data_IF_182313065696
#
_entry.id   IF_182313065696
#
_cell.length_a   1.000
_cell.length_b   1.000
_cell.length_c   1.000
_cell.angle_alpha   90.00
_cell.angle_beta   90.00
_cell.angle_gamma   90.00
#
_symmetry.space_group_name_H-M   'P 1'
#
loop_
_entity.id
_entity.type
_entity.pdbx_description
1 polymer ?
#
# COMPACT_ATOMS: atom_id res chain seq x y z
N UNK A 1 42.05 -46.52 70.64
CA UNK A 1 42.24 -45.47 70.06
C UNK A 1 41.54 -44.83 69.26
N UNK A 2 41.31 -43.77 69.14
CA UNK A 2 41.02 -42.82 68.23
C UNK A 2 42.06 -41.97 67.31
N UNK A 3 41.55 -41.68 66.04
CA UNK A 3 40.44 -39.95 66.35
C UNK A 3 39.44 -40.77 64.93
N UNK A 4 38.89 -39.65 64.35
CA UNK A 4 38.20 -38.39 64.15
C UNK A 4 37.16 -37.74 64.41
N UNK A 5 36.47 -36.91 64.01
CA UNK A 5 35.27 -35.71 63.55
C UNK A 5 35.33 -34.82 62.46
N UNK A 6 34.60 -34.64 61.71
CA UNK A 6 34.53 -33.30 60.69
C UNK A 6 34.42 -33.47 59.45
N UNK A 7 33.36 -33.24 58.51
CA UNK A 7 33.11 -32.39 58.10
C UNK A 7 31.84 -32.25 57.38
N UNK A 8 30.86 -31.36 57.68
CA UNK A 8 29.51 -31.18 56.73
C UNK A 8 29.56 -30.11 55.55
N UNK A 9 28.40 -29.79 54.90
CA UNK A 9 28.45 -29.62 53.77
C UNK A 9 29.12 -29.34 52.17
N UNK A 10 28.43 -29.69 50.80
CA UNK A 10 27.29 -28.28 50.09
C UNK A 10 26.76 -29.25 49.38
N UNK A 11 25.34 -29.00 49.16
CA UNK A 11 24.53 -28.26 48.19
C UNK A 11 23.95 -29.27 47.17
N UNK A 12 22.70 -29.51 46.87
CA UNK A 12 21.68 -29.69 45.53
C UNK A 12 22.36 -30.17 44.75
N UNK A 13 22.38 -31.62 44.05
CA UNK A 13 22.02 -31.94 42.79
C UNK A 13 21.54 -31.39 42.03
N UNK A 14 22.08 -31.19 40.10
CA UNK A 14 21.74 -30.34 39.37
C UNK A 14 20.44 -31.22 38.98
N UNK A 15 19.28 -29.93 38.14
CA UNK A 15 18.65 -29.83 38.13
C UNK A 15 18.69 -30.39 36.59
N UNK A 16 17.69 -31.39 36.05
CA UNK A 16 18.14 -32.01 34.49
C UNK A 16 17.67 -30.47 33.41
N UNK A 17 18.53 -29.76 32.89
CA UNK A 17 18.71 -29.02 31.94
C UNK A 17 18.03 -29.31 30.62
N UNK A 18 16.45 -29.28 30.72
CA UNK A 18 16.04 -29.42 29.48
C UNK A 18 15.76 -28.25 28.34
N UNK A 19 16.90 -28.84 27.65
CA UNK A 19 17.45 -28.21 26.13
C UNK A 19 16.18 -28.47 25.62
N UNK A 20 15.32 -27.72 25.72
CA UNK A 20 14.38 -27.38 24.88
C UNK A 20 14.64 -26.54 23.20
N UNK A 21 15.39 -28.19 22.35
CA UNK A 21 15.71 -27.81 21.03
C UNK A 21 14.42 -27.20 20.30
N UNK A 22 14.01 -25.06 20.31
CA UNK A 22 13.81 -24.91 19.36
C UNK A 22 13.47 -25.44 18.13
N UNK A 23 12.69 -26.38 17.52
CA UNK A 23 12.65 -27.14 16.54
C UNK A 23 12.10 -26.10 15.42
N UNK A 24 13.17 -25.96 14.70
CA UNK A 24 13.40 -24.73 13.54
C UNK A 24 12.53 -25.24 12.11
N UNK A 25 10.96 -24.83 12.33
CA UNK A 25 10.08 -25.63 11.10
C UNK A 25 10.78 -24.19 9.86
N UNK A 26 10.94 -25.04 8.68
CA UNK A 26 10.95 -25.19 7.81
C UNK A 26 9.60 -24.28 7.05
N UNK A 27 9.75 -23.65 6.64
CA UNK A 27 8.58 -22.96 5.59
C UNK A 27 8.23 -23.65 4.95
N UNK A 28 6.54 -24.09 4.86
CA UNK A 28 5.76 -24.97 3.69
C UNK A 28 6.27 -24.54 2.55
N UNK A 29 5.99 -25.87 1.39
CA UNK A 29 6.19 -25.30 -0.25
C UNK A 29 5.53 -24.35 -0.49
N UNK A 30 4.32 -24.50 -0.26
CA UNK A 30 3.03 -23.76 -0.24
C UNK A 30 3.53 -22.27 -0.19
N UNK A 31 4.28 -21.91 1.01
CA UNK A 31 4.65 -20.17 1.58
C UNK A 31 5.99 -19.76 0.72
N UNK A 32 6.43 -20.29 -0.11
CA UNK A 32 7.92 -19.96 -0.62
C UNK A 32 7.35 -18.63 -1.80
N UNK A 33 6.47 -18.65 -2.85
CA UNK A 33 6.11 -17.53 -3.37
C UNK A 33 6.06 -16.40 -2.77
N UNK A 34 5.12 -16.29 -1.41
CA UNK A 34 4.91 -15.16 -0.69
C UNK A 34 5.84 -14.90 0.03
N UNK A 35 7.05 -15.20 0.50
CA UNK A 35 8.38 -15.50 0.87
C UNK A 35 9.59 -14.37 0.13
N UNK A 36 9.48 -15.04 -1.13
CA UNK A 36 9.68 -14.39 -2.46
C UNK A 36 9.12 -12.92 -2.60
N UNK A 37 8.06 -12.75 -2.52
CA UNK A 37 7.74 -11.75 -2.95
C UNK A 37 7.80 -10.22 -1.58
N UNK A 38 7.71 -11.25 -0.41
CA UNK A 38 8.18 -10.20 0.69
C UNK A 38 9.65 -9.75 0.51
N UNK A 39 10.56 -10.59 0.38
CA UNK A 39 11.99 -10.39 0.24
C UNK A 39 12.41 -9.03 -0.90
N UNK A 40 11.34 -9.21 -2.07
CA UNK A 40 11.08 -8.60 -3.04
C UNK A 40 10.97 -6.85 -2.23
N UNK A 41 9.91 -7.09 -1.72
CA UNK A 41 9.61 -5.62 -1.05
C UNK A 41 10.69 -5.19 0.26
N UNK A 42 10.99 -6.29 0.64
CA UNK A 42 12.16 -5.80 1.26
C UNK A 42 13.41 -5.26 0.81
N UNK A 43 13.84 -5.39 -0.55
CA UNK A 43 14.74 -4.87 -1.31
C UNK A 43 14.61 -3.36 -1.88
N UNK A 44 13.11 -3.25 -2.19
CA UNK A 44 12.34 -1.68 -2.28
C UNK A 44 12.83 -0.70 -1.46
N UNK A 45 13.35 0.71 -2.56
CA UNK A 45 13.55 1.53 -1.94
C UNK A 45 12.37 2.35 -1.72
N UNK A 46 11.69 2.69 -1.05
CA UNK A 46 10.56 3.64 -0.61
C UNK A 46 10.82 4.38 0.03
N UNK A 47 10.48 5.78 -0.28
CA UNK A 47 9.12 5.77 -1.58
C UNK A 47 9.78 6.03 -2.99
N UNK A 48 11.06 5.95 -2.95
CA UNK A 48 11.49 6.56 -4.44
C UNK A 48 11.48 5.84 -5.50
N UNK A 49 11.44 4.23 -5.06
CA UNK A 49 11.75 3.33 -6.35
C UNK A 49 10.28 2.75 -6.86
N UNK A 50 9.24 2.84 -6.57
CA UNK A 50 7.59 2.64 -6.66
C UNK A 50 7.11 3.49 -6.95
N UNK A 51 6.50 3.01 -8.13
CA UNK A 51 5.41 3.76 -8.59
C UNK A 51 4.22 2.75 -8.71
N UNK A 52 2.90 3.46 -9.80
CA UNK A 52 1.64 2.58 -9.45
C UNK A 52 2.08 1.10 -10.05
N UNK A 53 2.80 1.17 -11.20
CA UNK A 53 2.96 0.00 -12.14
C UNK A 53 3.40 -1.27 -11.63
N UNK A 54 4.74 -0.99 -10.58
CA UNK A 54 5.70 -1.52 -9.32
C UNK A 54 4.45 -2.43 -8.89
N UNK A 55 3.80 -1.43 -8.14
CA UNK A 55 3.04 -2.32 -7.30
C UNK A 55 1.71 -3.39 -7.97
N UNK A 56 0.82 -2.70 -9.03
CA UNK A 56 0.57 -3.66 -9.34
C UNK A 56 0.87 -4.80 -9.80
N UNK A 57 2.23 -4.66 -10.73
CA UNK A 57 3.07 -5.63 -10.60
C UNK A 57 3.21 -6.69 -9.34
N UNK A 58 3.52 -6.38 -8.48
CA UNK A 58 3.40 -6.65 -7.00
C UNK A 58 2.13 -8.00 -6.39
N UNK A 59 1.31 -7.04 -6.81
CA UNK A 59 -0.39 -7.38 -6.74
C UNK A 59 -0.79 -8.50 -7.42
N UNK A 60 -0.21 -8.15 -8.91
CA UNK A 60 -0.75 -9.71 -9.48
C UNK A 60 -0.01 -10.75 -9.13
N UNK A 61 1.32 -10.38 -8.96
CA UNK A 61 1.83 -11.85 -8.21
C UNK A 61 1.80 -12.25 -7.02
N UNK A 62 1.53 -11.41 -6.22
CA UNK A 62 0.44 -12.22 -4.49
C UNK A 62 -1.28 -12.44 -5.54
N UNK A 63 -1.96 -12.19 -6.14
CA UNK A 63 -3.39 -13.15 -6.66
C UNK A 63 -2.83 -13.96 -7.48
N UNK A 64 -1.60 -14.11 -7.71
CA UNK A 64 -1.43 -15.30 -8.61
C UNK A 64 -0.85 -16.71 -7.94
N UNK A 65 -0.96 -16.41 -6.65
CA UNK A 65 -0.44 -17.07 -5.91
C UNK A 65 -1.30 -17.73 -5.17
N UNK A 66 -3.14 -17.56 -5.02
CA UNK A 66 -3.92 -18.33 -5.35
C UNK A 66 -4.48 -18.35 -3.36
N UNK A 67 -3.42 -17.80 -2.45
CA UNK A 67 -3.40 -18.64 -0.97
C UNK A 67 -4.02 -17.30 -0.27
N UNK A 68 -5.50 -16.99 -0.93
CA UNK A 68 -6.13 -16.14 0.18
C UNK A 68 -6.49 -16.03 1.20
N UNK A 69 -6.45 -17.77 2.17
CA UNK A 69 -6.68 -18.23 3.33
C UNK A 69 -5.92 -17.90 4.07
N UNK A 70 -4.45 -17.73 3.83
CA UNK A 70 -3.23 -17.46 5.10
C UNK A 70 -2.75 -16.17 5.40
N UNK A 71 -2.34 -16.22 6.51
CA UNK A 71 -2.33 -14.41 7.12
C UNK A 71 -1.33 -14.24 6.68
N UNK A 72 0.11 -15.35 5.86
CA UNK A 72 1.17 -14.09 5.23
C UNK A 72 0.22 -13.45 3.85
N UNK A 73 -0.64 -13.91 2.96
CA UNK A 73 -1.01 -13.59 1.75
C UNK A 73 -1.55 -12.05 2.24
N UNK A 74 -2.73 -12.29 3.44
CA UNK A 74 -2.81 -10.54 4.08
C UNK A 74 -1.71 -9.52 4.75
N UNK A 75 -0.96 -10.01 5.10
CA UNK A 75 -0.16 -9.20 5.34
C UNK A 75 0.81 -8.98 4.14
N UNK A 76 1.08 -9.83 3.31
CA UNK A 76 1.54 -9.14 1.97
C UNK A 76 1.14 -7.87 1.31
N UNK A 77 -0.73 -8.00 1.14
CA UNK A 77 -1.56 -6.87 0.57
C UNK A 77 -1.44 -5.76 1.83
N UNK A 78 -1.48 -5.82 3.23
CA UNK A 78 -1.38 -5.03 3.57
C UNK A 78 0.43 -3.98 3.50
N UNK A 79 1.04 -5.07 3.31
CA UNK A 79 2.73 -4.07 2.51
C UNK A 79 2.51 -3.52 0.89
N UNK A 80 1.37 -4.19 0.24
CA UNK A 80 1.19 -3.07 -0.92
C UNK A 80 0.21 -2.09 -0.81
N UNK A 81 -0.48 -2.10 0.52
CA UNK A 81 -1.64 -0.99 0.80
C UNK A 81 -0.50 0.18 1.43
N UNK A 82 0.69 -0.40 2.28
CA UNK A 82 1.63 0.58 3.10
C UNK A 82 2.67 1.41 2.03
N UNK A 83 3.22 0.52 0.96
CA UNK A 83 3.91 1.43 -0.06
C UNK A 83 3.03 2.02 -0.74
N UNK A 84 1.71 1.67 -1.58
CA UNK A 84 0.27 2.33 -2.09
C UNK A 84 0.57 4.05 -1.99
N UNK A 85 0.21 3.88 0.06
CA UNK A 85 0.22 5.25 0.73
C UNK A 85 1.51 5.89 0.68
N UNK A 86 2.61 5.31 1.04
CA UNK A 86 3.98 5.95 0.97
C UNK A 86 4.24 6.78 -0.50
N UNK A 87 4.18 5.76 -1.34
CA UNK A 87 4.20 6.20 -2.76
C UNK A 87 3.30 7.35 -3.26
N UNK A 88 1.75 7.48 -3.05
CA UNK A 88 0.75 8.79 -2.92
C UNK A 88 1.20 9.85 -1.75
N UNK A 89 1.68 9.48 -1.45
CA UNK A 89 2.18 10.75 0.49
C UNK A 89 3.24 11.72 -0.33
N UNK A 90 4.28 10.41 -1.23
CA UNK A 90 5.40 11.19 -1.41
C UNK A 90 4.92 12.11 -2.87
N UNK A 91 4.28 11.81 -3.42
CA UNK A 91 3.75 12.69 -4.79
C UNK A 91 3.28 13.46 -4.36
N UNK A 92 2.42 13.92 -3.34
CA UNK A 92 1.67 14.99 -2.41
C UNK A 92 2.51 16.00 -2.06
N UNK A 93 3.61 15.21 -1.45
CA UNK A 93 4.55 16.27 -0.58
C UNK A 93 5.58 16.92 -2.15
N UNK A 94 5.61 16.17 -3.19
CA UNK A 94 6.18 16.74 -3.69
C UNK A 94 5.61 17.75 -4.92
N UNK A 95 4.41 18.05 -4.47
CA UNK A 95 2.97 18.39 -5.83
C UNK A 95 2.99 17.48 -7.14
N UNK A 96 3.31 16.44 -6.93
CA UNK A 96 2.75 15.24 -8.39
C UNK A 96 1.60 14.75 -7.93
N UNK A 97 0.41 15.65 -8.14
CA UNK A 97 -0.90 15.65 -7.98
C UNK A 97 -1.40 14.68 -8.91
N UNK A 98 -1.10 14.60 -9.97
CA UNK A 98 -1.12 13.69 -11.08
C UNK A 98 -0.94 11.99 -10.76
N UNK A 99 0.26 12.17 -10.36
CA UNK A 99 0.40 10.87 -9.96
C UNK A 99 0.04 10.06 -8.50
N UNK A 100 0.01 10.74 -7.94
CA UNK A 100 -1.21 11.05 -6.25
C UNK A 100 -2.51 10.47 -6.59
N UNK A 101 -3.00 11.47 -7.99
CA UNK A 101 -4.62 11.13 -8.20
C UNK A 101 -4.61 9.72 -8.88
N UNK A 102 -3.84 9.47 -9.44
CA UNK A 102 -3.86 8.21 -10.68
C UNK A 102 -3.65 6.87 -9.53
N UNK A 103 -2.87 7.31 -8.32
CA UNK A 103 -3.23 5.87 -7.32
C UNK A 103 -4.49 6.17 -6.56
N UNK A 104 -5.15 7.15 -6.05
CA UNK A 104 -5.99 7.62 -5.45
C UNK A 104 -7.63 7.93 -5.92
N UNK A 105 -7.70 8.29 -7.37
CA UNK A 105 -9.04 8.79 -7.21
C UNK A 105 -8.96 8.58 -9.17
N UNK A 106 -8.21 8.06 -9.89
CA UNK A 106 -8.56 7.90 -11.58
C UNK A 106 -8.17 6.62 -11.65
N UNK A 107 -9.27 6.00 -12.56
CA UNK A 107 -9.27 4.51 -12.65
C UNK A 107 -8.17 4.40 -13.77
N UNK A 108 -7.68 3.33 -13.62
CA UNK A 108 -6.37 2.74 -14.03
C UNK A 108 -6.62 2.07 -15.56
N UNK A 109 -8.03 2.03 -15.79
CA UNK A 109 -8.60 1.36 -17.32
C UNK A 109 -9.92 1.96 -17.33
N UNK A 110 -10.64 2.51 -18.21
CA UNK A 110 -11.57 3.02 -18.80
C UNK A 110 -11.78 2.76 -19.63
N UNK A 111 -13.04 1.29 -20.40
CA UNK A 111 -13.24 1.39 -21.67
C UNK A 111 -14.43 2.20 -22.10
N UNK A 112 -14.65 2.58 -23.32
CA UNK A 112 -15.70 3.43 -24.19
C UNK A 112 -16.19 2.64 -25.03
N UNK A 113 -17.28 2.17 -25.11
CA UNK A 113 -18.64 0.97 -25.55
C UNK A 113 -19.32 2.36 -26.44
N UNK A 114 -19.27 2.33 -27.99
CA UNK A 114 -20.04 2.30 -29.04
C UNK A 114 -21.30 1.66 -29.14
N UNK A 115 -22.61 2.20 -29.20
CA UNK A 115 -23.91 1.40 -29.40
C UNK A 115 -23.53 0.37 -30.86
N UNK A 116 -22.45 0.90 -31.81
CA UNK A 116 -22.56 0.24 -32.90
C UNK A 116 -22.07 -1.20 -32.88
N UNK A 117 -22.27 -2.38 -32.14
CA UNK A 117 -21.59 -3.46 -31.20
C UNK A 117 -19.64 -3.54 -31.86
N UNK A 118 -19.37 -2.37 -32.16
CA UNK A 118 -18.41 -2.64 -32.29
C UNK A 118 -17.45 -2.94 -30.90
N UNK A 119 -15.88 -3.69 -30.79
CA UNK A 119 -15.27 -3.88 -29.92
C UNK A 119 -15.01 -2.26 -28.98
N UNK A 120 -15.02 -2.40 -27.18
CA UNK A 120 -14.52 -1.16 -26.63
C UNK A 120 -13.29 -1.14 -26.69
N UNK A 121 -13.73 0.34 -27.28
CA UNK A 121 -11.81 1.24 -27.38
C UNK A 121 -11.39 1.46 -25.88
N UNK A 122 -9.99 1.67 -25.83
CA UNK A 122 -9.25 1.99 -24.49
C UNK A 122 -9.31 3.22 -24.45
N UNK A 123 -9.89 3.94 -23.54
CA UNK A 123 -9.79 5.32 -23.35
C UNK A 123 -8.40 5.24 -22.67
N UNK A 124 -7.21 6.88 -23.00
CA UNK A 124 -6.02 6.78 -22.73
C UNK A 124 -6.31 8.14 -21.77
N UNK A 125 -6.06 7.87 -19.89
CA UNK A 125 -5.58 8.36 -19.17
C UNK A 125 -5.31 9.73 -19.44
N UNK A 126 -5.92 10.56 -18.56
CA UNK A 126 -5.66 11.92 -18.55
C UNK A 126 -6.06 12.71 -19.90
N UNK A 127 -6.04 12.14 -21.35
CA UNK A 127 -6.91 12.60 -22.19
C UNK A 127 -8.48 13.15 -22.49
N UNK A 128 -8.75 13.94 -23.62
CA UNK A 128 -10.25 14.04 -23.48
C UNK A 128 -10.98 13.09 -24.57
N UNK A 129 -12.11 12.94 -24.16
CA UNK A 129 -12.92 11.80 -24.96
C UNK A 129 -13.24 12.84 -26.21
N UNK A 130 -13.48 13.89 -25.77
CA UNK A 130 -13.73 14.53 -27.54
C UNK A 130 -12.57 15.05 -28.62
N UNK A 131 -11.42 14.26 -27.95
CA UNK A 131 -10.31 14.06 -28.97
C UNK A 131 -10.13 12.92 -29.00
N UNK A 132 -9.53 12.10 -28.41
CA UNK A 132 -9.48 10.60 -28.40
C UNK A 132 -10.86 9.90 -29.86
N UNK A 133 -11.64 10.47 -29.19
CA UNK A 133 -13.00 9.69 -29.81
C UNK A 133 -13.82 10.93 -30.78
N UNK A 134 -13.11 11.86 -31.58
CA UNK A 134 -13.17 12.49 -32.61
C UNK A 134 -14.00 12.52 -33.93
N UNK A 135 -15.00 12.77 -34.42
CA UNK A 135 -16.08 12.25 -35.13
C UNK A 135 -15.58 13.15 -36.73
N UNK A 136 -14.66 12.64 -37.68
CA UNK A 136 -13.95 13.51 -38.52
C UNK A 136 -15.44 14.10 -38.99
N UNK A 137 -14.70 15.36 -39.45
CA UNK A 137 -15.79 16.01 -40.30
C UNK A 137 -17.05 16.72 -39.47
N UNK A 138 -17.03 16.63 -38.26
CA UNK A 138 -18.00 16.89 -37.54
C UNK A 138 -17.20 18.19 -36.26
N UNK A 139 -18.11 19.40 -36.04
CA UNK A 139 -17.42 20.04 -34.86
C UNK A 139 -17.59 19.39 -33.37
N UNK A 140 -16.51 20.03 -32.53
CA UNK A 140 -16.47 19.73 -31.24
C UNK A 140 -17.60 19.53 -30.18
N UNK A 141 -18.60 20.71 -30.74
CA UNK A 141 -20.21 20.22 -30.07
C UNK A 141 -20.73 19.17 -30.16
N UNK A 142 -20.88 18.90 -31.22
CA UNK A 142 -21.67 17.50 -32.01
C UNK A 142 -20.82 16.47 -31.64
N UNK A 143 -19.53 16.12 -31.53
CA UNK A 143 -18.64 14.95 -31.02
C UNK A 143 -18.90 15.19 -29.41
N UNK A 144 -19.20 16.40 -28.91
CA UNK A 144 -19.50 15.57 -27.21
C UNK A 144 -21.39 15.39 -26.99
N UNK A 145 -21.82 15.96 -28.13
CA UNK A 145 -22.99 15.46 -28.03
C UNK A 145 -23.31 13.68 -28.12
N UNK A 146 -23.26 13.85 -29.32
CA UNK A 146 -22.54 11.90 -29.54
C UNK A 146 -21.98 11.09 -28.69
N UNK A 147 -20.97 11.72 -28.04
CA UNK A 147 -20.03 11.22 -27.33
C UNK A 147 -21.05 10.63 -25.42
N UNK A 148 -22.10 11.52 -25.42
CA UNK A 148 -23.08 11.68 -24.37
C UNK A 148 -24.40 10.60 -24.37
N UNK A 149 -24.62 10.66 -25.61
CA UNK A 149 -25.87 9.96 -26.40
C UNK A 149 -25.67 8.43 -27.09
N UNK A 150 -24.32 8.37 -27.43
CA UNK A 150 -24.08 6.49 -28.39
C UNK A 150 -23.23 6.15 -27.89
N UNK A 151 -22.35 6.34 -26.63
CA UNK A 151 -21.45 6.04 -25.89
C UNK A 151 -21.48 6.00 -24.07
N UNK A 152 -20.76 4.46 -23.84
CA UNK A 152 -21.20 4.29 -22.34
C UNK A 152 -19.86 4.18 -22.09
N UNK A 153 -19.38 4.47 -20.70
CA UNK A 153 -18.06 4.19 -20.11
C UNK A 153 -18.25 3.54 -19.44
N UNK A 154 -16.82 2.58 -19.14
CA UNK A 154 -17.14 1.00 -18.29
C UNK A 154 -15.81 1.38 -17.47
N UNK A 155 -15.52 1.22 -15.97
CA UNK A 155 -14.20 0.90 -15.17
C UNK A 155 -14.33 -0.10 -15.20
N UNK A 156 -12.96 -0.76 -16.00
CA UNK A 156 -12.30 -1.86 -15.82
C UNK A 156 -11.70 -2.42 -14.80
N UNK A 157 -10.46 -1.38 -14.31
CA UNK A 157 -9.40 -1.22 -13.54
C UNK A 157 -10.18 0.13 -12.49
N UNK A 158 -10.49 -0.16 -11.77
CA UNK A 158 -10.65 1.32 -10.80
C UNK A 158 -9.42 1.45 -9.74
N UNK A 159 -9.25 2.96 -9.47
CA UNK A 159 -8.21 3.56 -8.55
C UNK A 159 -7.39 2.45 -7.64
N UNK A 160 -6.19 1.93 -7.90
CA UNK A 160 -5.36 1.15 -7.07
C UNK A 160 -5.43 1.55 -5.25
N UNK A 161 -5.24 2.67 -4.64
CA UNK A 161 -5.56 2.65 -3.44
C UNK A 161 -7.12 2.17 -2.77
N UNK A 162 -7.79 2.93 -3.26
CA UNK A 162 -9.61 2.38 -2.87
C UNK A 162 -9.80 0.63 -3.27
N UNK A 163 -9.02 0.31 -4.27
CA UNK A 163 -8.95 -1.49 -4.96
C UNK A 163 -8.13 -2.01 -3.48
N UNK A 164 -7.18 -1.61 -3.24
CA UNK A 164 -6.37 -2.14 -2.10
C UNK A 164 -7.12 -2.36 -0.70
N UNK A 165 -7.37 -1.09 -0.82
CA UNK A 165 -8.66 -0.86 0.53
C UNK A 165 -9.65 -1.39 0.87
N UNK A 166 -10.51 -1.73 -0.15
CA UNK A 166 -11.53 -2.51 -0.37
C UNK A 166 -11.43 -3.77 -0.54
N UNK A 167 -9.95 -5.01 -0.83
CA UNK A 167 -9.84 -6.06 -0.52
C UNK A 167 -9.24 -5.87 0.89
N UNK A 168 -8.47 -5.55 1.35
CA UNK A 168 -8.63 -5.40 2.79
C UNK A 168 -9.71 -5.89 3.63
N UNK A 169 -10.43 -4.25 3.52
CA UNK A 169 -11.64 -4.44 4.46
C UNK A 169 -12.87 -5.60 3.98
N UNK A 170 -13.40 -6.03 2.73
CA UNK A 170 -13.85 -7.31 2.95
C UNK A 170 -13.64 -8.66 3.04
N UNK A 171 -12.42 -8.53 3.05
CA UNK A 171 -11.64 -9.76 3.44
C UNK A 171 -12.13 -10.48 5.00
N UNK A 172 -12.17 -9.59 5.99
CA UNK A 172 -12.55 -9.90 6.88
C UNK A 172 -11.62 -10.07 8.05
N UNK A 173 -10.33 -10.32 7.20
CA UNK A 173 -8.43 -10.46 8.04
C UNK A 173 -8.00 -9.43 8.58
N UNK A 174 -8.29 -8.58 8.20
CA UNK A 174 -7.65 -7.35 8.84
C UNK A 174 -8.23 -6.60 10.23
N UNK A 175 -7.36 -6.23 10.98
CA UNK A 175 -7.66 -5.70 12.19
C UNK A 175 -8.28 -4.09 12.12
N UNK A 176 -9.48 -4.24 12.96
CA UNK A 176 -10.31 -2.74 12.38
C UNK A 176 -9.29 -1.83 12.97
N UNK A 177 -8.54 -1.23 13.85
CA UNK A 177 -7.06 0.00 13.92
C UNK A 177 -6.60 -0.10 12.59
N UNK A 178 -6.13 -0.89 12.20
CA UNK A 178 -5.67 -0.81 11.05
C UNK A 178 -6.07 -0.31 9.84
N UNK A 179 -7.36 -0.74 9.35
CA UNK A 179 -8.61 -0.32 8.49
C UNK A 179 -8.76 1.41 8.70
N UNK A 180 -8.98 1.54 10.02
CA UNK A 180 -9.18 2.65 10.19
C UNK A 180 -7.83 3.94 10.45
N UNK A 181 -6.81 3.11 10.27
CA UNK A 181 -5.37 4.53 10.24
C UNK A 181 -5.22 4.05 8.81
N UNK A 182 -5.42 3.39 7.70
CA UNK A 182 -5.57 3.12 6.46
C UNK A 182 -6.28 4.21 5.86
N UNK A 183 -7.58 4.35 5.69
CA UNK A 183 -8.09 5.31 5.92
C UNK A 183 -8.30 6.59 5.71
N UNK A 184 -7.52 6.98 7.28
CA UNK A 184 -7.07 8.35 7.65
C UNK A 184 -5.85 8.66 6.63
N UNK A 185 -5.31 7.95 6.67
CA UNK A 185 -4.21 8.11 5.25
C UNK A 185 -4.80 8.11 3.73
N UNK A 186 -5.31 7.87 3.47
CA UNK A 186 -6.46 8.24 2.09
C UNK A 186 -6.73 9.34 2.18
N UNK A 187 -7.60 9.43 3.17
CA UNK A 187 -8.15 11.62 3.67
C UNK A 187 -6.83 12.13 3.96
N UNK A 188 -5.76 12.00 4.32
CA UNK A 188 -4.77 12.58 4.42
C UNK A 188 -4.08 13.36 2.72
N UNK A 189 -3.86 12.71 2.12
CA UNK A 189 -3.62 12.47 0.59
C UNK A 189 -4.47 13.38 -0.14
N UNK A 190 -5.75 13.64 0.43
CA UNK A 190 -6.99 14.95 -0.14
C UNK A 190 -6.63 16.06 0.17
N UNK A 191 -6.72 15.54 1.69
CA UNK A 191 -6.20 16.88 2.00
C UNK A 191 -5.42 17.50 2.14
N UNK A 192 -3.97 17.16 1.63
CA UNK A 192 -2.96 17.73 1.57
C UNK A 192 -3.16 18.33 0.16
N UNK A 193 -3.57 17.37 -0.41
CA UNK A 193 -3.64 17.94 -2.12
C UNK A 193 -4.70 19.62 -1.95
N UNK A 194 -5.90 19.73 -1.31
CA UNK A 194 -6.76 20.49 -1.13
C UNK A 194 -6.04 21.66 -0.55
N UNK A 195 -5.28 21.65 0.52
CA UNK A 195 -4.46 22.67 0.98
C UNK A 195 -3.33 23.16 0.13
N UNK A 196 -2.53 22.29 -0.57
CA UNK A 196 -2.19 22.70 -1.66
C UNK A 196 -2.00 23.66 -2.80
N UNK A 197 -3.18 22.97 -3.61
CA UNK A 197 -4.18 23.90 -4.47
C UNK A 197 -4.94 25.03 -3.36
N UNK A 198 -5.19 24.94 -2.77
CA UNK A 198 -6.21 26.03 -2.37
C UNK A 198 -4.97 27.08 -1.95
N UNK A 199 -3.66 26.58 -1.86
CA UNK A 199 -2.79 27.45 -1.55
C UNK A 199 -2.57 28.01 -2.66
N UNK A 200 -2.48 28.05 -4.11
CA UNK A 200 -1.81 27.91 -5.35
C UNK A 200 -0.36 27.63 -5.93
N UNK A 201 -0.40 26.19 -4.79
CA UNK A 201 1.00 25.33 -5.03
C UNK A 201 0.98 24.50 -6.05
N UNK A 202 1.71 24.27 -7.33
CA UNK A 202 1.20 23.26 -8.33
C UNK A 202 2.57 22.60 -8.61
N UNK A 203 3.97 22.72 -7.93
CA UNK A 203 5.48 22.37 -8.21
C UNK A 203 6.29 22.12 -7.18
N UNK A 204 6.92 21.71 -6.67
CA UNK A 204 7.99 21.99 -5.92
C UNK A 204 8.72 22.65 -5.45
N UNK A 205 9.32 23.10 -6.53
CA UNK A 205 10.22 24.71 -6.19
C UNK A 205 9.49 25.88 -5.58
N UNK A 206 8.09 25.77 -6.21
CA UNK A 206 7.50 26.06 -5.37
C UNK A 206 7.04 26.60 -3.78
N UNK A 207 6.89 25.53 -3.69
CA UNK A 207 6.46 24.66 -2.37
C UNK A 207 7.75 25.25 -1.39
N UNK A 208 8.76 24.86 -1.85
CA UNK A 208 10.22 25.06 -1.52
C UNK A 208 10.84 26.66 -1.14
N UNK A 209 10.32 27.30 -2.09
CA UNK A 209 10.49 28.29 -1.99
C UNK A 209 9.46 29.42 -0.81
N UNK A 210 8.44 28.79 -0.79
CA UNK A 210 7.73 29.62 0.17
C UNK A 210 7.79 28.81 1.60
N UNK A 211 8.03 27.55 1.73
CA UNK A 211 8.30 27.65 3.17
C UNK A 211 9.87 27.71 3.54
N UNK A 212 11.33 28.06 2.74
CA UNK A 212 11.80 28.69 3.17
C UNK A 212 11.64 29.90 3.76
N UNK A 213 10.87 31.04 2.78
CA UNK A 213 10.60 32.60 3.24
C UNK A 213 9.84 32.59 3.85
N UNK A 214 8.76 31.19 4.44
CA UNK A 214 8.04 31.13 5.97
C UNK A 214 8.43 31.55 7.24
N UNK A 215 7.37 32.07 8.09
CA UNK A 215 7.84 31.81 9.35
C UNK A 215 7.94 30.74 10.31
N UNK A 216 8.52 30.87 11.23
CA UNK A 216 8.62 29.43 11.84
C UNK A 216 7.24 28.32 12.35
N UNK A 217 6.31 29.51 12.73
CA UNK A 217 4.87 29.45 12.99
C UNK A 217 4.17 28.79 11.89
N UNK A 218 4.44 29.49 10.49
CA UNK A 218 4.23 28.92 9.10
C UNK A 218 4.46 27.94 8.50
N UNK A 219 6.01 27.63 8.63
CA UNK A 219 6.48 26.35 8.49
C UNK A 219 6.35 25.20 9.10
N UNK A 220 5.86 25.25 10.37
CA UNK A 220 5.24 24.37 11.50
C UNK A 220 3.22 24.19 10.54
N UNK A 221 2.72 25.47 10.61
CA UNK A 221 1.66 24.70 9.61
C UNK A 221 1.35 23.93 8.71
N UNK A 222 2.66 24.39 7.48
CA UNK A 222 2.81 23.95 6.55
C UNK A 222 2.97 22.15 6.69
N UNK A 223 4.21 22.14 7.31
CA UNK A 223 4.57 20.99 7.43
C UNK A 223 3.53 19.51 8.31
N UNK A 224 2.39 20.63 9.03
CA UNK A 224 1.52 19.94 9.53
C UNK A 224 0.14 19.59 8.49
N UNK A 225 0.18 20.20 7.55
CA UNK A 225 -0.65 19.48 6.65
C UNK A 225 0.21 18.98 5.43
N UNK A 226 1.40 18.46 5.57
CA UNK A 226 1.96 17.63 4.16
C UNK A 226 1.76 16.11 4.58
N UNK A 227 1.97 15.15 4.04
CA UNK A 227 1.58 13.28 4.28
C UNK A 227 2.39 13.00 5.24
N UNK A 228 3.85 13.20 4.90
CA UNK A 228 5.17 12.90 6.16
C UNK A 228 4.75 11.50 6.15
N UNK A 229 4.65 10.70 5.43
CA UNK A 229 4.17 9.19 5.82
C UNK A 229 5.59 8.56 6.18
N UNK A 230 5.86 7.75 7.66
CA UNK A 230 6.73 6.63 7.75
C UNK A 230 6.58 5.46 7.59
N UNK A 231 7.48 4.38 6.55
CA UNK A 231 7.36 3.14 6.80
C UNK A 231 6.94 1.66 7.58
N UNK A 232 6.77 2.25 8.95
CA UNK A 232 7.06 1.31 10.18
C UNK A 232 6.30 0.43 10.12
N UNK A 233 4.81 1.06 9.83
CA UNK A 233 4.08 -0.56 9.10
C UNK A 233 4.11 -1.47 8.34
N UNK A 234 4.63 -1.12 6.98
CA UNK A 234 5.12 -1.73 6.28
C UNK A 234 6.33 -2.61 6.64
N UNK A 235 7.30 -2.57 7.46
CA UNK A 235 8.40 -3.48 8.07
C UNK A 235 7.74 -4.23 9.02
N UNK A 236 6.76 -3.65 9.91
CA UNK A 236 5.56 -4.59 10.86
C UNK A 236 5.41 -5.41 10.35
N UNK A 237 4.86 -5.10 9.13
CA UNK A 237 4.38 -6.49 8.59
C UNK A 237 4.77 -7.37 7.67
N UNK A 238 5.86 -6.97 6.80
CA UNK A 238 7.03 -7.31 6.77
C UNK A 238 7.67 -8.42 7.74
N UNK A 239 8.22 -7.91 8.93
CA UNK A 239 8.43 -9.09 9.97
C UNK A 239 7.59 -9.71 10.50
N UNK A 240 6.06 -9.20 10.39
CA UNK A 240 5.22 -10.62 10.87
C UNK A 240 5.21 -11.83 9.31
N UNK A 241 4.99 -11.68 8.43
CA UNK A 241 5.81 -12.38 7.25
C UNK A 241 6.86 -13.42 7.85
N UNK A 242 7.44 -13.07 8.14
CA UNK A 242 8.75 -13.82 8.25
C UNK A 242 8.61 -14.92 9.69
N UNK A 243 7.74 -13.90 10.89
CA UNK A 243 7.63 -14.67 11.83
C UNK A 243 6.56 -15.64 11.90
N UNK A 244 5.09 -15.60 10.75
CA UNK A 244 4.11 -16.59 10.55
C UNK A 244 4.91 -17.86 9.90
N UNK A 245 5.78 -17.46 8.73
CA UNK A 245 6.52 -18.42 8.43
C UNK A 245 7.06 -19.72 8.85
N UNK A 246 7.03 -19.26 10.19
CA UNK A 246 7.91 -20.16 11.34
C UNK A 246 6.38 -20.94 12.31
N UNK A 247 5.82 -19.63 12.95
CA UNK A 247 4.82 -20.18 13.66
C UNK A 247 3.65 -19.29 13.47
N UNK A 248 3.04 -19.85 12.17
CA UNK A 248 1.58 -19.61 11.59
C UNK A 248 0.80 -19.12 12.88
N UNK A 249 0.41 -19.34 13.89
CA UNK A 249 -0.21 -19.40 14.99
C UNK A 249 -0.19 -17.79 15.88
N UNK A 250 1.10 -17.64 15.62
CA UNK A 250 1.77 -16.14 16.22
C UNK A 250 0.63 -15.35 16.32
N UNK A 251 0.72 -14.70 17.56
CA UNK A 251 -0.16 -13.15 17.50
C UNK A 251 0.15 -12.04 16.65
N UNK A 252 -0.66 -11.38 15.67
CA UNK A 252 -0.62 -10.16 14.97
C UNK A 252 -1.78 -9.30 14.81
N UNK A 253 -1.20 -7.94 15.45
CA UNK A 253 -2.28 -6.54 15.62
C UNK A 253 -2.61 -6.16 14.18
N UNK A 254 -1.94 -6.53 13.19
CA UNK A 254 -2.27 -6.59 11.87
C UNK A 254 -3.87 -6.88 11.04
N UNK A 255 -4.31 -8.33 11.93
CA UNK A 255 -5.07 -9.34 11.54
C UNK A 255 -5.91 -9.03 12.62
N UNK A 256 -6.93 -9.51 12.25
CA UNK A 256 -8.21 -9.99 12.99
C UNK A 256 -8.28 -11.15 13.88
N UNK A 257 -7.79 -10.95 15.08
CA UNK A 257 -8.78 -12.60 15.75
C UNK A 257 -9.80 -13.04 15.53
#
# INVERSE_FOLDING_TARGET
MNPTLSAESHFSGMSPHIKTAAIFRQPTASAQPLLRLNALLDAAILPYEVNEEQIENWLDTLEASGNKTGPIYWLLWIRLMEAALLCAGNYVDNCEFCAAGDLLVNPREIRVHSNDTRPPALKWRHGLLSEQFRINGHSRRHTIETIKNEYRLEITRPPLLPTLFRGLKDSGRISGPYLAHTDRRMRRITDAIGFLASWQIFEAADLHRRTRQATAETRSFIASHLCRFDDRIFRQAGNAVQRMAIDPAGPCDLLST
#
